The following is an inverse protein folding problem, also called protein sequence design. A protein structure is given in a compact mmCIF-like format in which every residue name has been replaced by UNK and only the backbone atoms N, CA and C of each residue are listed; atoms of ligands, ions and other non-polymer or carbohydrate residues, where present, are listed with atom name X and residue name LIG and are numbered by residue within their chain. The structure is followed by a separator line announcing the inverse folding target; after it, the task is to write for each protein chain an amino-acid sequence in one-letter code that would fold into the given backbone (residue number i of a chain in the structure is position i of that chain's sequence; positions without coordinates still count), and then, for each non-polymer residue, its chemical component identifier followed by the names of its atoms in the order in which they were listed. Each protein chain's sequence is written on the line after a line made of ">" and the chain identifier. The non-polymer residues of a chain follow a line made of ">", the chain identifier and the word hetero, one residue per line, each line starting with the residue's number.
data_IF_780969474705
#
_entry.id   IF_780969474705
#
_cell.length_a   1.000
_cell.length_b   1.000
_cell.length_c   1.000
_cell.angle_alpha   90.00
_cell.angle_beta   90.00
_cell.angle_gamma   90.00
#
_symmetry.space_group_name_H-M   'P 1'
#
loop_
_entity.id
_entity.type
_entity.pdbx_description
1 polymer ?
#
# COMPACT_ATOMS: atom_id res chain seq x y z
N UNK A 1 25.58 8.68 3.97
CA UNK A 1 24.66 7.82 3.37
C UNK A 1 23.57 8.61 4.19
N UNK A 2 22.63 8.60 3.71
CA UNK A 2 20.91 9.08 4.15
C UNK A 2 20.55 7.58 4.29
N UNK A 3 19.77 7.54 5.31
CA UNK A 3 19.29 6.35 5.58
C UNK A 3 17.96 6.17 4.85
N UNK A 4 17.12 5.31 4.56
CA UNK A 4 15.83 5.26 3.71
C UNK A 4 15.29 5.66 4.71
N UNK A 5 13.90 6.25 3.95
CA UNK A 5 12.63 6.57 4.74
C UNK A 5 11.59 5.97 4.63
N UNK A 6 11.59 5.07 3.22
CA UNK A 6 10.54 4.23 2.72
C UNK A 6 11.11 2.80 2.09
N UNK A 7 10.15 1.98 2.19
CA UNK A 7 10.62 0.83 1.70
C UNK A 7 9.22 0.28 1.06
N UNK A 8 9.77 -0.38 0.13
CA UNK A 8 8.50 -1.71 -0.49
C UNK A 8 9.04 -2.77 -0.92
N UNK A 9 8.01 -3.54 -0.19
CA UNK A 9 8.53 -4.58 -0.44
C UNK A 9 7.05 -5.24 -1.40
N UNK A 10 7.57 -6.80 -2.96
CA UNK A 10 6.61 -7.01 -3.55
C UNK A 10 6.32 -8.10 -2.60
N UNK A 11 5.19 -9.35 -3.57
CA UNK A 11 5.04 -10.55 -2.91
C UNK A 11 5.44 -11.48 -3.24
N UNK A 12 6.33 -11.78 -4.36
CA UNK A 12 7.81 -12.01 -4.65
C UNK A 12 9.09 -12.45 -3.80
N UNK A 13 9.22 -11.09 -2.68
CA UNK A 13 9.84 -10.80 -1.74
C UNK A 13 11.18 -9.86 -2.15
N UNK A 14 10.80 -9.01 -3.85
CA UNK A 14 11.10 -7.78 -4.51
C UNK A 14 11.52 -7.08 -3.11
N UNK A 15 12.60 -5.91 -3.02
CA UNK A 15 12.46 -4.92 -2.10
C UNK A 15 13.22 -3.67 -2.96
N UNK A 16 12.48 -2.44 -2.69
CA UNK A 16 13.04 -1.34 -3.17
C UNK A 16 13.11 -0.41 -1.60
N UNK A 17 14.43 0.44 -1.37
CA UNK A 17 14.35 1.28 -0.52
C UNK A 17 14.50 2.90 -1.22
N UNK A 18 13.46 3.66 -0.88
CA UNK A 18 13.69 5.41 -1.48
C UNK A 18 12.86 5.08 -2.54
N UNK A 19 11.77 4.59 -3.22
CA UNK A 19 11.10 4.02 -4.32
C UNK A 19 10.79 5.41 -4.63
N UNK A 20 10.87 5.94 -6.07
CA UNK A 20 9.79 6.86 -6.72
C UNK A 20 8.44 6.99 -7.19
N UNK A 21 8.22 8.12 -7.02
CA UNK A 21 6.77 7.64 -7.82
C UNK A 21 6.41 7.27 -8.81
N UNK A 22 7.37 7.22 -9.86
CA UNK A 22 7.55 6.02 -11.37
C UNK A 22 7.57 4.94 -10.69
N UNK A 23 8.69 4.95 -9.93
CA UNK A 23 8.70 2.67 -9.51
C UNK A 23 7.68 2.32 -8.81
N UNK A 24 6.66 3.45 -8.16
CA UNK A 24 5.53 2.69 -7.54
C UNK A 24 4.62 2.32 -8.84
N UNK A 25 4.53 2.98 -9.81
CA UNK A 25 3.47 3.19 -10.91
C UNK A 25 4.34 1.53 -11.87
N UNK A 26 5.36 1.29 -12.00
CA UNK A 26 5.89 0.22 -12.32
C UNK A 26 5.29 -1.17 -11.64
N UNK A 27 5.99 -1.00 -10.70
CA UNK A 27 5.50 -1.88 -9.55
C UNK A 27 3.56 -2.30 -9.56
N UNK A 28 2.94 -1.14 -9.65
CA UNK A 28 1.17 -1.78 -10.14
C UNK A 28 1.00 -2.40 -10.99
N UNK A 29 1.94 -1.75 -11.94
CA UNK A 29 2.06 -2.11 -13.59
C UNK A 29 2.32 -4.04 -13.41
N UNK A 30 3.00 -4.30 -13.11
CA UNK A 30 3.53 -5.90 -12.85
C UNK A 30 2.53 -6.26 -11.89
N UNK A 31 1.72 -5.69 -11.19
CA UNK A 31 0.56 -6.44 -10.51
C UNK A 31 -0.54 -6.51 -11.79
N UNK A 32 -0.54 -5.28 -12.39
CA UNK A 32 -1.19 -5.92 -13.24
C UNK A 32 -1.59 -7.01 -14.55
N UNK A 33 -0.18 -7.15 -14.58
CA UNK A 33 0.34 -8.19 -15.57
C UNK A 33 0.40 -9.45 -15.08
N UNK A 34 -0.08 -9.81 -13.46
CA UNK A 34 -0.14 -10.67 -12.82
C UNK A 34 1.19 -11.37 -12.47
N UNK A 35 2.04 -10.69 -12.00
CA UNK A 35 3.74 -11.28 -11.99
C UNK A 35 3.72 -10.73 -10.67
N UNK A 36 2.59 -10.40 -9.77
CA UNK A 36 3.08 -9.54 -8.72
C UNK A 36 1.76 -9.74 -8.22
N UNK A 37 1.32 -10.42 -6.61
CA UNK A 37 -0.11 -10.34 -6.17
C UNK A 37 -0.36 -9.56 -4.96
N UNK A 38 0.51 -8.58 -4.54
CA UNK A 38 0.67 -7.49 -3.41
C UNK A 38 1.65 -7.07 -3.70
N UNK A 39 1.71 -5.46 -2.85
CA UNK A 39 2.85 -4.76 -2.25
C UNK A 39 2.28 -4.01 -1.34
N UNK A 40 3.56 -4.23 -0.70
CA UNK A 40 3.74 -3.05 0.75
C UNK A 40 4.79 -1.94 0.43
N UNK A 41 3.80 -1.28 1.15
CA UNK A 41 4.77 0.23 1.34
C UNK A 41 4.72 0.69 2.66
N UNK A 42 6.30 0.53 3.46
CA UNK A 42 6.28 1.28 5.04
C UNK A 42 7.24 2.06 4.72
N UNK A 43 7.09 2.47 6.42
CA UNK A 43 8.48 3.34 6.85
C UNK A 43 9.26 2.30 7.37
N UNK A 44 10.43 2.88 7.38
CA UNK A 44 11.71 2.16 7.48
C UNK A 44 12.05 2.55 9.07
N UNK A 45 12.00 3.46 9.59
CA UNK A 45 11.60 4.18 11.02
C UNK A 45 10.43 3.57 11.94
N UNK A 46 9.66 2.83 11.67
CA UNK A 46 8.49 2.38 12.25
C UNK A 46 9.16 0.92 12.47
N UNK A 47 9.56 0.46 13.38
CA UNK A 47 10.12 -0.78 13.89
C UNK A 47 9.14 -1.68 14.38
N UNK A 48 8.03 -1.39 14.16
CA UNK A 48 6.91 -1.99 15.06
C UNK A 48 6.30 -2.71 13.62
N UNK A 49 6.29 -2.27 12.52
CA UNK A 49 5.94 -2.54 11.33
C UNK A 49 4.55 -2.38 10.60
N UNK A 50 3.74 -1.39 12.35
CA UNK A 50 2.32 -0.91 12.36
C UNK A 50 2.02 0.09 11.55
N UNK A 51 2.74 0.80 10.60
CA UNK A 51 2.46 1.90 9.74
C UNK A 51 3.31 1.32 8.21
N UNK A 52 2.24 1.39 7.60
CA UNK A 52 1.98 0.88 5.79
C UNK A 52 0.81 1.48 5.39
N UNK A 53 1.28 1.34 4.20
CA UNK A 53 0.17 1.09 2.92
C UNK A 53 0.50 -0.28 2.12
N UNK A 54 -0.68 -0.63 2.00
CA UNK A 54 -0.63 -1.92 1.26
C UNK A 54 -1.74 -1.82 -0.05
N UNK A 55 -1.29 -2.47 -1.37
CA UNK A 55 -2.18 -2.82 -2.60
C UNK A 55 -2.26 -4.40 -2.53
N UNK A 56 -3.30 -5.09 -2.74
CA UNK A 56 -3.31 -6.83 -3.16
C UNK A 56 -4.53 -6.29 -4.30
N UNK A 57 -3.99 -7.64 -5.85
CA UNK A 57 -4.89 -7.89 -6.31
C UNK A 57 -6.38 -8.71 -5.47
N UNK A 58 -7.23 -8.62 -6.71
CA UNK A 58 -8.78 -9.49 -5.99
C UNK A 58 -9.00 -10.16 -7.11
N UNK A 59 -9.78 -11.50 -6.70
CA UNK A 59 -9.84 -12.10 -7.72
C UNK A 59 -11.20 -11.63 -8.52
N UNK A 60 -11.99 -10.66 -8.32
CA UNK A 60 -12.85 -9.85 -9.42
C UNK A 60 -11.22 -8.93 -10.29
N UNK A 61 -10.21 -8.61 -10.41
CA UNK A 61 -9.35 -8.15 -11.00
C UNK A 61 -9.19 -6.81 -11.07
N UNK A 62 -9.58 -6.37 -9.61
CA UNK A 62 -9.72 -5.22 -8.87
C UNK A 62 -8.36 -5.03 -7.89
N UNK A 63 -8.30 -3.44 -7.51
CA UNK A 63 -7.59 -3.98 -6.07
C UNK A 63 -7.93 -3.50 -4.72
N UNK A 64 -7.47 -4.23 -3.87
CA UNK A 64 -8.04 -3.83 -2.48
C UNK A 64 -6.71 -3.07 -1.75
N UNK A 65 -6.72 -1.83 -1.83
CA UNK A 65 -6.17 -0.48 -0.97
C UNK A 65 -6.06 -0.82 0.62
N UNK A 66 -5.00 -1.04 1.12
CA UNK A 66 -5.22 -1.06 3.34
C UNK A 66 -4.43 0.23 3.42
N UNK A 67 -4.60 0.72 4.61
CA UNK A 67 -3.12 1.40 5.24
C UNK A 67 -3.83 1.65 6.69
N UNK A 68 -2.37 0.79 7.63
CA UNK A 68 -2.28 1.18 8.97
C UNK A 68 -2.06 2.38 9.49
N UNK A 69 -1.88 2.64 10.59
CA UNK A 69 -1.82 4.10 11.38
C UNK A 69 -1.13 3.42 12.86
N UNK A 70 0.01 3.13 12.96
CA UNK A 70 0.52 2.75 14.25
C UNK A 70 -0.16 1.70 15.15
N UNK A 71 -1.54 1.15 14.49
CA UNK A 71 -2.26 0.49 15.78
C UNK A 71 -3.51 -0.55 14.64
N UNK A 72 -3.53 -1.71 15.15
CA UNK A 72 -4.70 -2.64 14.64
C UNK A 72 -6.33 -1.81 14.52
N UNK A 73 -6.44 -1.07 15.51
CA UNK A 73 -7.99 -0.46 15.23
C UNK A 73 -7.66 0.75 14.37
N UNK A 74 -6.80 0.96 14.40
CA UNK A 74 -6.91 2.15 13.06
C UNK A 74 -6.04 1.54 11.64
N UNK A 75 -6.58 0.48 10.97
CA UNK A 75 -6.44 -0.04 9.72
C UNK A 75 -7.77 -0.22 9.27
N UNK A 76 -7.21 0.36 7.74
CA UNK A 76 -8.80 0.43 6.81
C UNK A 76 -8.42 -0.11 5.46
N UNK A 77 -9.55 -0.29 4.41
CA UNK A 77 -9.61 -0.82 3.40
C UNK A 77 -10.17 -0.26 2.54
N UNK A 78 -10.00 -0.12 1.50
CA UNK A 78 -11.10 0.21 0.01
C UNK A 78 -10.54 -0.68 -0.65
N UNK A 79 -12.09 -0.96 -1.69
CA UNK A 79 -12.20 -1.61 -3.11
C UNK A 79 -11.81 -0.21 -4.14
N UNK A 80 -11.10 -0.72 -5.20
CA UNK A 80 -11.00 0.17 -6.82
C UNK A 80 -10.62 -0.88 -7.90
N UNK A 81 -11.13 -0.51 -9.13
CA UNK A 81 -10.87 -0.85 -10.38
C UNK A 81 -9.56 -0.22 -11.05
N UNK A 82 -9.26 0.89 -10.29
CA UNK A 82 -8.65 2.04 -11.04
C UNK A 82 -6.93 1.73 -10.47
N UNK A 83 -6.20 1.69 -11.06
CA UNK A 83 -5.09 1.88 -11.64
C UNK A 83 -4.29 2.79 -11.03
N UNK A 84 -5.17 3.96 -11.67
CA UNK A 84 -4.64 4.96 -11.77
C UNK A 84 -5.05 5.38 -10.21
N UNK A 85 -6.04 5.45 -9.23
CA UNK A 85 -6.79 6.09 -8.45
C UNK A 85 -5.35 5.78 -7.16
N UNK A 86 -5.46 4.33 -7.92
CA UNK A 86 -4.16 3.51 -6.52
C UNK A 86 -2.74 4.08 -6.79
N UNK A 87 -2.00 4.08 -7.52
CA UNK A 87 -1.65 5.00 -7.59
C UNK A 87 -1.23 6.11 -6.56
N UNK A 88 -2.50 7.21 -7.13
CA UNK A 88 -2.13 8.53 -6.85
C UNK A 88 -2.93 8.48 -4.96
N UNK A 89 -3.13 7.28 -4.55
CA UNK A 89 -3.20 6.84 -3.55
C UNK A 89 -1.99 6.43 -2.40
N UNK A 90 -1.40 5.48 -2.87
CA UNK A 90 0.01 5.02 -2.38
C UNK A 90 0.79 5.73 -2.19
N UNK A 91 1.11 7.07 -3.25
CA UNK A 91 2.02 8.06 -3.70
C UNK A 91 1.79 8.80 -2.41
N UNK A 92 0.74 9.23 -2.59
CA UNK A 92 0.23 10.27 -1.16
C UNK A 92 0.21 10.19 -0.35
N UNK A 93 0.38 8.85 0.22
CA UNK A 93 0.56 8.07 1.41
C UNK A 93 1.92 8.43 1.77
N UNK A 94 2.62 7.57 0.76
CA UNK A 94 4.39 7.50 0.97
C UNK A 94 4.68 8.39 1.33
N UNK A 95 4.57 10.11 0.10
CA UNK A 95 4.89 10.98 0.32
C UNK A 95 4.28 12.33 1.01
N UNK A 96 3.68 11.70 1.91
CA UNK A 96 2.70 12.54 2.89
C UNK A 96 1.85 13.70 2.42
N UNK A 97 1.58 13.50 1.13
CA UNK A 97 0.55 14.60 0.70
C UNK A 97 -0.79 14.30 0.78
N UNK A 98 -1.58 15.49 0.76
CA UNK A 98 -3.12 15.16 1.48
C UNK A 98 -3.75 14.84 0.70
N UNK A 99 -5.09 14.25 0.81
CA UNK A 99 -6.07 14.32 -0.31
C UNK A 99 -6.37 12.48 -0.29
N UNK A 100 -5.44 11.62 -0.03
CA UNK A 100 -5.52 10.28 -0.01
C UNK A 100 -6.73 9.88 0.52
N UNK A 101 -7.16 9.92 1.69
CA UNK A 101 -7.77 9.82 2.51
C UNK A 101 -9.43 10.30 2.24
N UNK A 102 -9.22 10.72 1.27
CA UNK A 102 -10.83 11.21 0.91
C UNK A 102 -11.03 10.95 -0.29
N UNK A 103 -9.67 10.29 -1.10
CA UNK A 103 -9.64 9.55 -2.22
C UNK A 103 -10.46 8.39 -2.35
N UNK A 104 -10.66 7.11 -1.44
CA UNK A 104 -11.45 6.38 -1.52
C UNK A 104 -12.03 5.87 -0.49
N UNK A 105 -13.21 5.19 -0.57
CA UNK A 105 -14.47 5.00 0.38
C UNK A 105 -14.10 3.79 1.44
N UNK A 106 -12.90 4.49 2.31
CA UNK A 106 -12.43 3.94 3.42
C UNK A 106 -13.39 3.46 4.70
N UNK A 107 -13.20 1.26 4.96
CA UNK A 107 -13.74 0.93 5.56
C UNK A 107 -13.06 0.23 6.77
N UNK A 108 -13.10 0.64 7.79
CA UNK A 108 -12.15 0.20 9.17
C UNK A 108 -11.83 -1.44 8.48
N UNK A 109 -11.53 -1.34 8.48
CA UNK A 109 -10.96 -3.60 8.95
C UNK A 109 -10.46 -3.56 10.29
N UNK A 110 -11.41 -4.61 10.56
CA UNK A 110 -11.65 -5.30 12.24
C UNK A 110 -11.21 -6.38 11.83
N UNK A 111 -9.96 -7.26 12.62
CA UNK A 111 -9.74 -8.65 12.33
C UNK A 111 -10.77 -8.84 13.64
N UNK A 112 -11.68 -9.55 13.48
CA UNK A 112 -12.29 -10.65 14.30
C UNK A 112 -11.58 -11.92 14.14
N UNK A 113 -10.62 -11.76 15.76
CA UNK A 113 -10.16 -13.12 15.65
C UNK A 113 -11.16 -14.14 15.59
N UNK A 114 -10.64 -15.28 14.58
CA UNK A 114 -11.50 -16.65 14.28
C UNK A 114 -10.32 -17.12 15.93
N UNK A 115 -10.79 -17.84 17.01
CA UNK A 115 -10.60 -18.45 18.07
C UNK A 115 -10.80 -19.50 17.85
#
# INVERSE_FOLDING_TARGET
>A
MAAALLRVTMGSGEIWDDPSEDLLFELLSDMERGEEQFLIVERVADVTGQTFAQVARTDAGGYLVEYREGDEDKHFQALTEDKRLVHSVITSWAFELPGWREALPWAPLRFTNYR
#
